data_IF_866171821745
#
_entry.id   IF_866171821745
#
_cell.length_a   1.000
_cell.length_b   1.000
_cell.length_c   1.000
_cell.angle_alpha   90.00
_cell.angle_beta   90.00
_cell.angle_gamma   90.00
#
_symmetry.space_group_name_H-M   'P 1'
#
loop_
_entity.id
_entity.type
_entity.pdbx_description
1 polymer ?
#
# COMPACT_ATOMS: atom_id res chain seq x y z
N UNK A 1 -23.47 8.79 -2.99
CA UNK A 1 -22.48 8.53 -1.86
C UNK A 1 -22.36 7.00 -1.83
N UNK A 2 -20.76 5.89 -1.64
CA UNK A 2 -20.41 4.82 -2.22
C UNK A 2 -20.95 4.17 -0.82
N UNK A 3 -22.28 3.92 -0.89
CA UNK A 3 -22.09 2.70 0.32
C UNK A 3 -21.77 1.67 0.54
N UNK A 4 -20.90 1.05 1.16
CA UNK A 4 -20.31 0.11 1.27
C UNK A 4 -20.95 -1.56 1.00
N UNK A 5 -21.09 -1.97 0.43
CA UNK A 5 -21.85 -3.69 0.60
C UNK A 5 -20.79 -4.53 1.13
N UNK A 6 -21.39 -5.42 2.31
CA UNK A 6 -20.30 -6.54 2.52
C UNK A 6 -20.16 -7.55 1.40
N UNK A 7 -19.06 -7.90 1.10
CA UNK A 7 -19.25 -9.06 -0.20
C UNK A 7 -18.03 -9.82 0.39
N UNK A 8 -18.80 -11.20 0.89
CA UNK A 8 -17.49 -12.00 1.37
C UNK A 8 -16.40 -12.52 0.90
N UNK A 9 -16.66 -12.65 -0.81
CA UNK A 9 -15.48 -13.32 -1.62
C UNK A 9 -14.97 -11.99 -2.38
N UNK A 10 -13.76 -12.16 -2.71
CA UNK A 10 -13.02 -11.61 -3.41
C UNK A 10 -13.69 -11.49 -4.81
N UNK A 11 -13.92 -12.60 -5.58
CA UNK A 11 -14.36 -12.84 -6.41
C UNK A 11 -15.58 -12.01 -6.59
N UNK A 12 -16.44 -12.59 -6.03
CA UNK A 12 -17.70 -11.71 -5.81
C UNK A 12 -17.38 -10.13 -5.96
N UNK A 13 -16.86 -9.33 -5.41
CA UNK A 13 -16.42 -8.23 -5.52
C UNK A 13 -15.91 -7.65 -6.98
N UNK A 14 -14.85 -8.16 -7.34
CA UNK A 14 -14.80 -8.27 -9.10
C UNK A 14 -15.61 -8.43 -9.75
N UNK A 15 -16.72 -9.56 -9.66
CA UNK A 15 -17.78 -9.56 -10.79
C UNK A 15 -18.70 -8.69 -10.68
N UNK A 16 -18.92 -8.25 -8.86
CA UNK A 16 -20.03 -7.08 -8.94
C UNK A 16 -19.49 -5.49 -9.74
N UNK A 17 -17.77 -5.45 -9.27
CA UNK A 17 -17.79 -4.03 -10.04
C UNK A 17 -17.53 -3.92 -11.28
N UNK A 18 -17.18 -5.46 -12.33
CA UNK A 18 -17.28 -5.22 -13.77
C UNK A 18 -18.95 -5.19 -13.64
N UNK A 19 -20.33 -5.56 -13.65
CA UNK A 19 -21.56 -5.92 -13.61
C UNK A 19 -21.75 -4.25 -13.16
N UNK A 20 -21.18 -3.76 -12.20
CA UNK A 20 -21.52 -1.91 -11.78
C UNK A 20 -20.99 -1.20 -12.92
N UNK A 21 -19.75 -1.37 -13.64
CA UNK A 21 -19.03 -0.59 -14.83
C UNK A 21 -20.16 -0.95 -16.16
N UNK A 22 -20.40 -2.26 -16.31
CA UNK A 22 -21.41 -2.69 -17.57
C UNK A 22 -22.33 -2.38 -17.61
N UNK A 23 -22.82 -1.27 -16.95
CA UNK A 23 -24.66 -0.60 -16.50
C UNK A 23 -24.29 0.96 -16.77
N UNK A 24 -22.77 1.10 -16.78
CA UNK A 24 -22.64 2.49 -17.55
C UNK A 24 -22.59 2.84 -18.33
N UNK A 25 -23.78 4.06 -19.09
CA UNK A 25 -23.18 3.90 -20.54
C UNK A 25 -22.25 4.40 -21.09
N UNK A 26 -22.15 4.38 -22.55
CA UNK A 26 -20.71 4.45 -23.43
C UNK A 26 -19.83 5.88 -22.85
N UNK A 27 -21.07 7.32 -22.73
CA UNK A 27 -20.60 8.29 -22.38
C UNK A 27 -20.64 8.75 -20.99
N UNK A 28 -20.60 7.89 -20.28
CA UNK A 28 -20.23 7.74 -19.02
C UNK A 28 -18.63 7.28 -18.53
N UNK A 29 -18.79 5.78 -19.35
CA UNK A 29 -17.11 4.79 -19.58
C UNK A 29 -15.79 5.42 -19.94
N UNK A 30 -16.45 6.83 -20.69
CA UNK A 30 -15.83 7.68 -21.36
C UNK A 30 -15.15 8.55 -20.56
N UNK A 31 -15.65 8.67 -19.61
CA UNK A 31 -15.30 9.61 -18.30
C UNK A 31 -13.69 9.17 -17.58
N UNK A 32 -13.96 7.28 -17.50
CA UNK A 32 -12.89 6.97 -16.81
C UNK A 32 -11.62 7.03 -17.78
N UNK A 33 -10.87 7.27 -17.02
CA UNK A 33 -9.07 7.19 -17.40
C UNK A 33 -8.37 5.78 -17.23
N UNK A 34 -9.08 5.27 -16.24
CA UNK A 34 -8.44 3.66 -15.29
C UNK A 34 -9.70 3.30 -14.72
N UNK A 35 -9.59 1.89 -13.94
CA UNK A 35 -10.36 1.39 -13.44
C UNK A 35 -9.74 0.60 -12.32
N UNK A 36 -9.45 1.05 -10.94
CA UNK A 36 -8.78 -0.16 -10.26
C UNK A 36 -9.96 -0.71 -8.81
N UNK A 37 -9.46 -2.05 -8.61
CA UNK A 37 -9.73 -2.59 -7.57
C UNK A 37 -8.51 -2.54 -6.36
N UNK A 38 -8.85 -2.18 -5.00
CA UNK A 38 -7.99 -2.07 -4.16
C UNK A 38 -8.60 -3.21 -3.11
N UNK A 39 -7.41 -4.40 -2.53
CA UNK A 39 -8.03 -5.72 -1.92
C UNK A 39 -6.87 -5.59 -0.46
N UNK A 40 -7.88 -5.53 0.58
CA UNK A 40 -7.37 -5.83 1.38
C UNK A 40 -7.93 -7.37 1.86
N UNK A 41 -6.14 -8.23 2.02
CA UNK A 41 -6.15 -9.53 1.82
C UNK A 41 -7.10 -10.39 3.07
N UNK A 42 -7.17 -9.90 4.41
CA UNK A 42 -8.03 -9.87 5.57
C UNK A 42 -8.47 -11.30 5.53
N UNK A 43 -7.54 -12.10 5.27
CA UNK A 43 -7.84 -13.91 5.89
C UNK A 43 -8.65 -14.34 4.86
N UNK A 44 -8.97 -13.89 3.28
CA UNK A 44 -9.84 -14.50 2.29
C UNK A 44 -9.30 -15.62 1.52
N UNK A 45 -9.74 -16.72 1.49
CA UNK A 45 -8.85 -17.68 0.76
C UNK A 45 -9.01 -17.40 -0.65
N UNK A 46 -9.76 -16.84 -1.24
CA UNK A 46 -10.11 -16.58 -2.73
C UNK A 46 -9.37 -15.37 -3.23
N UNK A 47 -8.41 -14.86 -2.23
CA UNK A 47 -7.80 -13.83 -3.00
C UNK A 47 -7.50 -13.46 -4.09
N UNK A 48 -6.05 -14.41 -4.00
CA UNK A 48 -5.58 -14.29 -5.26
C UNK A 48 -5.95 -14.76 -6.40
N UNK A 49 -7.37 -15.59 -6.41
CA UNK A 49 -8.17 -16.06 -8.07
C UNK A 49 -8.65 -14.39 -7.51
N UNK A 50 -9.46 -13.62 -6.59
CA UNK A 50 -10.11 -12.51 -6.76
C UNK A 50 -9.18 -11.61 -7.69
N UNK A 51 -7.77 -11.49 -7.19
CA UNK A 51 -6.76 -10.21 -8.16
C UNK A 51 -6.40 -10.98 -9.28
N UNK A 52 -6.83 -12.11 -9.69
CA UNK A 52 -5.68 -12.71 -11.20
C UNK A 52 -7.50 -12.18 -11.89
N UNK A 53 -8.73 -12.31 -11.35
CA UNK A 53 -9.75 -12.02 -12.17
C UNK A 53 -10.15 -10.71 -12.91
N UNK A 54 -9.64 -9.61 -11.79
CA UNK A 54 -9.19 -8.32 -11.76
C UNK A 54 -8.86 -8.39 -12.64
N UNK A 55 -7.50 -8.24 -13.09
CA UNK A 55 -6.67 -8.25 -13.80
C UNK A 55 -7.06 -8.94 -15.40
N UNK A 56 -7.89 -10.03 -15.34
CA UNK A 56 -8.38 -10.48 -16.74
C UNK A 56 -9.44 -9.36 -16.97
N UNK A 57 -10.79 -9.27 -16.19
CA UNK A 57 -11.78 -8.28 -16.71
C UNK A 57 -10.83 -6.53 -17.19
N UNK A 58 -9.86 -6.87 -16.95
CA UNK A 58 -8.83 -5.29 -16.96
C UNK A 58 -9.19 -4.17 -16.06
N UNK A 59 -9.23 -4.45 -14.97
CA UNK A 59 -8.63 -4.49 -13.81
C UNK A 59 -7.36 -3.85 -13.71
N UNK A 60 -6.73 -2.30 -13.16
CA UNK A 60 -6.19 -2.31 -12.41
C UNK A 60 -6.22 -2.86 -11.08
N UNK A 61 -4.98 -3.48 -10.22
CA UNK A 61 -5.23 -4.11 -8.69
C UNK A 61 -4.15 -3.81 -8.06
N UNK A 62 -4.76 -2.98 -6.86
CA UNK A 62 -3.55 -2.57 -5.64
C UNK A 62 -4.30 -3.88 -4.85
N UNK A 63 -3.25 -4.20 -3.61
CA UNK A 63 -3.50 -5.13 -2.50
C UNK A 63 -2.38 -5.10 -1.51
N UNK A 64 -2.47 -5.16 -0.71
CA UNK A 64 -1.43 -5.73 0.52
C UNK A 64 -2.30 -7.29 0.84
N UNK A 65 -0.88 -7.95 1.19
CA UNK A 65 -1.62 -9.67 1.23
C UNK A 65 -1.46 -10.12 2.51
N UNK A 66 -1.65 -9.40 3.32
CA UNK A 66 -2.20 -9.47 4.97
C UNK A 66 -2.91 -8.60 5.48
N UNK A 67 -2.55 -7.34 5.69
CA UNK A 67 -3.78 -6.33 5.73
C UNK A 67 -3.41 -5.07 5.44
N UNK A 68 -3.69 -3.46 5.40
CA UNK A 68 -3.68 -2.56 4.50
C UNK A 68 -2.86 -1.68 5.81
N UNK A 69 -2.57 -2.94 7.04
CA UNK A 69 -1.39 -2.05 7.71
C UNK A 69 -0.14 -2.53 7.81
N UNK A 70 0.21 -3.19 6.85
CA UNK A 70 0.99 -3.64 6.33
C UNK A 70 2.05 -2.33 5.76
N UNK A 71 1.16 -1.67 4.50
CA UNK A 71 1.42 -0.41 3.90
C UNK A 71 1.94 0.91 4.91
N UNK A 72 1.14 0.76 6.28
CA UNK A 72 1.19 1.68 7.28
C UNK A 72 2.80 1.40 7.95
N UNK A 73 3.13 0.33 7.57
CA UNK A 73 4.17 -0.43 8.40
C UNK A 73 5.59 0.11 7.46
N UNK A 74 5.34 -0.48 6.44
CA UNK A 74 6.40 0.48 5.28
C UNK A 74 7.26 2.21 5.35
N UNK A 75 6.22 2.96 5.79
CA UNK A 75 6.47 4.46 5.97
C UNK A 75 7.17 4.55 7.28
N UNK A 76 7.67 3.77 8.01
CA UNK A 76 8.56 3.41 9.55
C UNK A 76 9.93 2.75 9.57
N UNK A 77 9.57 1.56 8.91
CA UNK A 77 10.48 0.71 8.74
C UNK A 77 10.86 -0.12 7.79
N UNK A 78 12.24 -0.19 7.19
CA UNK A 78 12.91 -1.23 6.35
C UNK A 78 12.44 -2.25 6.70
N UNK A 79 11.39 -3.42 5.67
CA UNK A 79 11.30 -4.89 5.83
C UNK A 79 11.85 -5.42 5.01
N UNK A 80 11.92 -6.44 5.47
CA UNK A 80 12.62 -7.53 4.60
C UNK A 80 11.91 -8.86 4.06
N UNK A 81 10.47 -8.20 3.95
CA UNK A 81 9.58 -9.18 3.03
C UNK A 81 9.36 -10.40 3.63
N UNK A 82 9.70 -11.05 4.80
CA UNK A 82 9.62 -12.34 5.71
C UNK A 82 7.88 -11.95 6.12
N UNK A 83 7.65 -13.13 6.74
CA UNK A 83 6.28 -13.44 7.16
C UNK A 83 6.23 -12.29 8.88
N UNK A 84 5.34 -12.04 8.97
CA UNK A 84 5.26 -11.06 10.50
C UNK A 84 4.34 -11.87 11.04
N UNK A 85 4.88 -12.68 12.47
CA UNK A 85 4.08 -13.56 13.19
C UNK A 85 3.23 -12.68 13.55
N UNK A 86 1.95 -13.47 13.19
CA UNK A 86 0.69 -12.93 13.76
C UNK A 86 0.42 -12.68 15.54
N UNK A 87 -0.27 -11.93 15.84
CA UNK A 87 -0.66 -11.19 17.57
C UNK A 87 -1.96 -12.08 17.88
N UNK A 88 -1.88 -12.79 18.68
CA UNK A 88 -3.36 -13.59 18.63
C UNK A 88 -4.13 -14.52 17.35
N UNK A 89 -4.77 -13.99 16.86
CA UNK A 89 -5.28 -14.57 15.56
C UNK A 89 -5.53 -13.12 14.03
N UNK A 90 -4.86 -12.16 14.59
CA UNK A 90 -4.74 -11.23 12.98
C UNK A 90 -3.42 -10.78 13.04
N UNK A 91 -3.35 -11.05 11.77
CA UNK A 91 -2.19 -9.72 11.32
C UNK A 91 -2.19 -8.65 11.81
N UNK A 92 -3.21 -7.65 11.54
CA UNK A 92 -3.96 -6.29 11.74
C UNK A 92 -3.47 -6.25 12.66
N UNK A 93 -3.47 -6.64 14.20
CA UNK A 93 -3.02 -6.01 15.41
C UNK A 93 -1.40 -6.23 15.67
N UNK A 94 -0.53 -7.82 15.14
CA UNK A 94 0.54 -7.41 14.95
C UNK A 94 1.46 -6.14 14.08
N UNK A 95 1.11 -5.62 13.22
CA UNK A 95 0.89 -4.76 12.26
C UNK A 95 0.98 -3.84 12.90
N UNK A 96 -0.15 -3.14 13.34
CA UNK A 96 -0.59 -1.84 14.48
C UNK A 96 0.51 -1.68 16.15
N UNK A 97 1.05 -3.04 16.51
CA UNK A 97 1.73 -2.71 17.70
C UNK A 97 2.95 -2.02 17.06
N UNK A 98 3.75 -2.60 15.60
CA UNK A 98 4.81 -1.61 15.21
C UNK A 98 4.36 -0.63 14.88
N UNK A 99 3.48 -0.46 14.33
CA UNK A 99 3.54 1.45 13.85
C UNK A 99 2.93 1.97 15.32
N UNK A 100 2.38 1.32 16.66
CA UNK A 100 2.17 1.97 17.79
C UNK A 100 3.45 2.30 18.46
N UNK A 101 4.35 0.99 17.75
CA UNK A 101 5.65 1.73 18.96
C UNK A 101 6.70 2.49 17.67
N UNK A 102 6.46 2.80 17.10
CA UNK A 102 6.95 4.00 15.93
C UNK A 102 5.81 5.27 16.53
N UNK A 103 5.26 5.73 16.59
CA UNK A 103 3.93 6.67 16.88
C UNK A 103 4.45 7.20 18.65
N UNK A 104 5.20 6.00 19.28
CA UNK A 104 5.15 6.08 21.02
C UNK A 104 6.19 7.18 20.92
N UNK A 105 7.77 6.23 20.15
CA UNK A 105 8.99 6.74 19.85
C UNK A 105 8.73 8.16 19.87
N UNK A 106 8.18 8.32 18.11
CA UNK A 106 7.89 9.66 17.81
C UNK A 106 7.58 10.85 18.57
N UNK A 107 6.14 10.78 19.27
CA UNK A 107 5.87 11.37 20.48
C UNK A 107 6.60 11.57 21.49
N UNK A 108 8.01 10.57 22.33
CA UNK A 108 8.24 10.93 23.36
C UNK A 108 9.69 11.77 22.61
N UNK A 109 10.17 11.42 21.60
CA UNK A 109 11.56 12.29 20.79
C UNK A 109 10.88 13.86 20.42
N UNK A 110 9.73 14.20 20.05
CA UNK A 110 9.60 15.22 19.62
C UNK A 110 8.39 16.27 20.48
N UNK A 111 8.20 15.33 21.81
CA UNK A 111 7.05 15.82 22.30
C UNK A 111 5.97 16.06 22.03
N UNK A 112 5.58 15.00 20.62
CA UNK A 112 4.55 15.56 20.25
C UNK A 112 3.24 14.23 20.64
N UNK A 113 2.02 14.70 20.53
CA UNK A 113 0.83 13.64 20.62
C UNK A 113 -0.08 13.42 20.04
N UNK A 114 0.49 12.76 19.22
CA UNK A 114 -0.33 11.93 17.78
C UNK A 114 -0.66 10.47 18.40
N UNK A 115 -2.21 10.21 18.49
CA UNK A 115 -2.60 9.30 19.07
C UNK A 115 -2.51 8.11 18.07
N UNK A 116 -2.50 6.89 19.13
CA UNK A 116 -2.15 5.37 18.78
C UNK A 116 -3.50 5.09 17.53
N UNK A 117 -3.14 4.11 16.61
CA UNK A 117 -3.47 3.81 16.33
C UNK A 117 -4.30 2.78 16.32
N UNK A 118 -5.80 2.21 16.18
CA UNK A 118 -6.86 1.21 16.77
C UNK A 118 -7.62 0.25 15.79
N UNK A 119 -7.64 -0.98 16.08
CA UNK A 119 -8.07 -2.05 14.68
C UNK A 119 -9.75 -1.88 14.79
N UNK A 120 -10.12 -0.75 15.46
CA UNK A 120 -11.40 -0.83 15.91
C UNK A 120 -12.16 0.20 15.19
N UNK A 121 -11.77 1.71 15.14
CA UNK A 121 -12.25 2.57 14.16
C UNK A 121 -12.11 2.57 12.95
N UNK A 122 -10.78 2.11 12.42
CA UNK A 122 -10.08 2.01 10.79
C UNK A 122 -10.29 3.16 10.48
N UNK A 123 -9.99 4.23 11.68
CA UNK A 123 -9.51 5.66 10.83
C UNK A 123 -8.42 6.05 11.38
N UNK A 124 -7.76 6.49 10.03
CA UNK A 124 -6.84 7.25 9.90
C UNK A 124 -6.93 9.14 10.73
N UNK A 125 -6.45 9.69 11.71
CA UNK A 125 -6.43 10.58 11.81
C UNK A 125 -4.97 11.11 11.57
N UNK A 126 -5.66 12.48 11.35
CA UNK A 126 -5.02 13.83 10.36
C UNK A 126 -3.33 13.46 11.09
N UNK A 127 -3.35 13.69 12.61
CA UNK A 127 -1.79 13.40 12.98
C UNK A 127 -1.24 12.24 12.87
N UNK A 128 -1.80 10.94 12.31
CA UNK A 128 -1.03 10.14 11.92
C UNK A 128 -0.61 9.81 10.76
N UNK A 129 -1.90 10.64 10.06
CA UNK A 129 -1.67 10.58 8.25
C UNK A 129 -0.14 11.74 7.74
N UNK A 130 -0.39 12.73 8.63
CA UNK A 130 1.03 13.53 8.51
C UNK A 130 2.40 13.65 8.83
N UNK A 131 2.34 12.25 9.84
CA UNK A 131 3.44 11.64 10.39
C UNK A 131 3.87 10.51 9.10
N UNK A 132 2.59 9.68 8.50
CA UNK A 132 3.34 9.05 7.13
C UNK A 132 3.52 9.94 6.00
N UNK A 133 3.36 10.83 6.02
CA UNK A 133 3.87 11.97 4.82
C UNK A 133 5.06 12.61 5.47
N UNK A 134 5.75 13.05 6.46
CA UNK A 134 6.84 13.50 7.31
C UNK A 134 7.65 13.16 6.25
N UNK A 135 8.84 13.98 6.73
CA UNK A 135 9.97 13.50 6.39
C UNK A 135 11.16 12.48 7.79
N UNK A 136 11.58 11.63 7.33
CA UNK A 136 11.99 10.45 8.15
C UNK A 136 13.50 11.08 9.03
N UNK A 137 13.50 10.99 10.16
CA UNK A 137 14.70 12.19 10.70
C UNK A 137 15.95 11.11 10.57
N UNK A 138 16.17 9.99 10.13
CA UNK A 138 17.22 8.76 9.62
C UNK A 138 17.57 9.02 8.29
N UNK A 139 16.53 8.76 7.56
CA UNK A 139 16.71 8.86 6.30
C UNK A 139 17.13 10.05 5.12
N UNK A 140 16.03 11.37 5.84
CA UNK A 140 15.74 12.18 5.12
C UNK A 140 15.28 12.50 4.13
N UNK A 141 14.54 11.33 3.54
CA UNK A 141 13.29 10.73 2.95
C UNK A 141 11.93 11.51 3.21
N UNK A 142 11.38 11.57 2.12
CA UNK A 142 9.70 11.62 2.88
C UNK A 142 9.68 10.22 3.11
N UNK A 143 8.59 9.57 4.02
CA UNK A 143 8.42 8.50 4.45
C UNK A 143 7.62 7.90 3.01
N UNK A 144 6.83 8.22 2.47
CA UNK A 144 5.93 7.81 1.45
C UNK A 144 6.81 7.25 0.78
N UNK A 145 7.77 8.04 0.21
CA UNK A 145 9.23 8.37 -0.85
C UNK A 145 9.48 6.44 -0.33
N UNK A 146 9.96 6.52 0.97
CA UNK A 146 10.73 5.47 1.55
C UNK A 146 10.12 4.07 1.28
N UNK A 147 8.28 4.11 1.74
CA UNK A 147 7.62 3.30 1.64
C UNK A 147 7.07 2.42 0.12
N UNK A 148 7.02 3.49 -0.96
CA UNK A 148 7.01 3.10 -1.75
C UNK A 148 8.26 3.01 -2.37
N UNK A 149 9.49 2.72 -1.81
CA UNK A 149 10.65 2.42 -2.59
C UNK A 149 10.58 0.46 -2.06
N UNK A 150 10.20 0.70 -0.85
CA UNK A 150 10.47 -0.39 -0.17
C UNK A 150 9.09 -1.77 -0.61
N UNK A 151 8.33 -0.98 -0.80
CA UNK A 151 6.83 -2.00 -1.15
C UNK A 151 7.82 -2.38 -2.46
N UNK A 152 7.69 -1.78 -3.54
CA UNK A 152 8.35 -2.21 -4.82
C UNK A 152 9.40 -3.21 -5.12
N UNK A 153 10.42 -3.15 -3.63
CA UNK A 153 11.64 -4.39 -3.90
C UNK A 153 11.19 -5.33 -3.22
N UNK A 154 10.38 -5.48 -2.29
CA UNK A 154 9.94 -7.14 -1.81
C UNK A 154 8.89 -6.73 -2.95
N UNK A 155 7.95 -6.60 -3.69
CA UNK A 155 6.97 -7.02 -4.80
C UNK A 155 7.61 -7.25 -5.55
N UNK A 156 8.92 -6.32 -6.25
CA UNK A 156 9.23 -7.05 -7.77
C UNK A 156 10.06 -8.00 -7.34
N UNK A 157 10.52 -8.81 -6.07
CA UNK A 157 11.48 -9.65 -5.76
C UNK A 157 10.65 -10.96 -5.53
N UNK A 158 9.25 -10.55 -4.98
CA UNK A 158 8.70 -11.98 -4.72
C UNK A 158 7.77 -12.13 -6.08
N UNK A 159 7.57 -11.14 -6.65
CA UNK A 159 6.85 -11.63 -8.09
C UNK A 159 7.49 -12.72 -8.87
N UNK A 160 9.11 -12.31 -8.75
CA UNK A 160 10.07 -12.71 -9.54
C UNK A 160 10.29 -14.03 -9.20
N UNK A 161 10.13 -14.87 -7.92
CA UNK A 161 10.14 -16.15 -7.15
C UNK A 161 8.73 -16.80 -7.60
N UNK A 162 7.66 -15.93 -8.41
CA UNK A 162 6.43 -16.78 -8.26
C UNK A 162 5.54 -16.45 -6.95
N UNK A 163 6.05 -15.59 -5.81
CA UNK A 163 5.56 -15.34 -4.77
C UNK A 163 4.64 -13.96 -4.43
N UNK A 164 4.05 -13.69 -5.52
CA UNK A 164 3.35 -12.60 -5.14
C UNK A 164 2.32 -11.99 -4.03
N UNK A 165 1.97 -13.18 -3.70
CA UNK A 165 0.11 -12.83 -3.15
C UNK A 165 1.26 -13.79 -1.48
N UNK A 166 2.84 -14.21 -1.45
CA UNK A 166 3.02 -14.31 0.21
C UNK A 166 2.42 -13.46 0.94
N UNK A 167 2.72 -13.58 2.17
CA UNK A 167 2.74 -12.05 3.20
C UNK A 167 4.10 -11.73 3.17
N UNK A 168 3.68 -10.41 3.94
CA UNK A 168 4.58 -8.99 3.58
C UNK A 168 4.87 -8.68 1.98
N UNK A 169 3.55 -8.50 1.08
CA UNK A 169 3.86 -8.10 0.02
C UNK A 169 2.54 -6.80 -0.23
N UNK A 170 3.11 -6.12 -0.84
CA UNK A 170 1.71 -4.70 -1.28
C UNK A 170 1.90 -4.31 -2.68
N UNK A 171 1.61 -4.09 -3.28
CA UNK A 171 1.43 -3.17 -4.47
C UNK A 171 0.78 -2.04 -4.81
N UNK A 172 0.45 -1.59 -3.35
CA UNK A 172 -0.16 -0.43 -2.99
C UNK A 172 1.07 1.48 -4.03
N UNK A 173 1.67 0.80 -4.05
CA UNK A 173 3.07 1.78 -4.90
C UNK A 173 2.96 2.07 -6.27
N UNK A 174 2.36 0.81 -7.05
CA UNK A 174 1.46 0.84 -8.22
C UNK A 174 0.31 1.82 -8.46
N UNK A 175 -0.91 1.83 -7.46
CA UNK A 175 -1.86 2.93 -7.50
C UNK A 175 -1.06 4.47 -7.30
N UNK A 176 -0.14 4.16 -6.48
CA UNK A 176 0.19 5.82 -5.85
C UNK A 176 0.79 6.44 -7.32
N UNK A 177 1.24 6.06 -8.08
CA UNK A 177 2.21 6.21 -8.72
C UNK A 177 1.48 6.88 -9.98
N UNK A 178 0.08 6.12 -10.19
CA UNK A 178 -0.85 5.88 -11.06
C UNK A 178 -1.63 7.24 -10.73
N UNK A 179 -1.55 7.90 -9.26
CA UNK A 179 -2.49 8.71 -9.00
C UNK A 179 -1.19 9.88 -8.97
N UNK A 180 -0.10 10.17 -9.62
CA UNK A 180 1.26 10.61 -9.84
C UNK A 180 1.54 11.40 -8.07
N UNK A 181 0.86 10.54 -7.06
CA UNK A 181 1.62 10.66 -6.06
C UNK A 181 2.79 10.75 -5.03
N UNK A 182 3.55 9.57 -6.40
CA UNK A 182 5.10 9.48 -6.01
C UNK A 182 5.59 8.50 -7.82
N UNK A 183 6.65 9.68 -8.05
CA UNK A 183 7.32 9.90 -9.34
C UNK A 183 8.41 8.99 -9.00
N UNK A 184 8.67 7.56 -9.79
CA UNK A 184 9.81 6.44 -9.71
C UNK A 184 11.06 7.05 -10.12
N UNK A 185 12.17 7.49 -9.17
CA UNK A 185 13.49 7.69 -9.48
C UNK A 185 14.04 7.79 -10.85
N UNK A 186 14.02 6.39 -11.28
CA UNK A 186 14.23 6.06 -12.63
C UNK A 186 13.86 7.49 -14.08
N UNK A 187 12.65 8.04 -13.33
CA UNK A 187 12.34 9.48 -13.85
C UNK A 187 13.18 10.92 -13.22
N UNK A 188 13.32 10.54 -12.30
CA UNK A 188 14.38 12.13 -11.67
C UNK A 188 15.78 11.91 -12.27
N UNK A 189 15.72 10.80 -12.28
CA UNK A 189 17.72 10.57 -13.51
C UNK A 189 17.64 10.92 -14.85
N UNK A 190 16.23 11.09 -15.94
CA UNK A 190 15.98 11.31 -17.02
C UNK A 190 15.94 13.42 -16.96
N UNK A 191 15.69 13.63 -15.90
CA UNK A 191 15.52 15.03 -16.00
C UNK A 191 17.06 15.83 -15.20
N UNK A 192 17.64 14.93 -14.55
CA UNK A 192 18.83 15.45 -13.99
C UNK A 192 20.27 15.66 -14.87
N UNK A 193 20.59 16.09 -15.47
CA UNK A 193 21.66 16.24 -16.32
C UNK A 193 22.99 15.31 -15.79
N UNK A 194 23.62 14.62 -16.65
CA UNK A 194 24.89 13.68 -16.27
C UNK A 194 26.01 14.01 -15.51
N UNK A 195 25.47 14.88 -14.44
CA UNK A 195 26.81 16.04 -13.64
C UNK A 195 27.11 15.31 -12.33
N UNK A 196 25.73 14.21 -11.56
CA UNK A 196 25.55 13.83 -10.42
C UNK A 196 26.20 12.32 -10.22
N UNK A 197 26.84 11.70 -11.35
CA UNK A 197 27.08 10.70 -11.44
C UNK A 197 28.48 9.93 -10.81
N UNK A 198 29.27 11.06 -10.33
CA UNK A 198 30.21 10.42 -10.13
C UNK A 198 31.07 11.22 -8.15
N UNK A 199 29.67 11.72 -7.34
CA UNK A 199 30.40 12.10 -5.95
C UNK A 199 30.02 11.07 -4.53
N UNK A 200 29.60 10.01 -4.79
CA UNK A 200 29.75 9.34 -3.93
C UNK A 200 30.66 7.60 -3.47
N UNK A 201 31.53 7.63 -4.55
CA UNK A 201 32.90 6.48 -4.48
C UNK A 201 34.45 7.15 -3.29
N UNK A 202 33.55 7.54 -2.37
CA UNK A 202 34.97 7.54 -1.31
C UNK A 202 34.33 7.27 0.03
#
# INVERSE_FOLDING_TARGET
MLKGSGISKCVDFVKEAQRKYDKLSETQRKKYTQRWLVFDYDGHNDFEEGVKLGRSYGFKVAFSSMCIEYWFVLHFQNHDGQPIPVKGESHSKAQIEIINKHITAYNKKFKASIPLYDDTSKVIEEEFFELMLAIDPVTHNRRIEDACLRAESIHSLKRKSGQEFSESVTNLYQLLIELGVFVKVKEMTKGKSEVERWRLSI
#
